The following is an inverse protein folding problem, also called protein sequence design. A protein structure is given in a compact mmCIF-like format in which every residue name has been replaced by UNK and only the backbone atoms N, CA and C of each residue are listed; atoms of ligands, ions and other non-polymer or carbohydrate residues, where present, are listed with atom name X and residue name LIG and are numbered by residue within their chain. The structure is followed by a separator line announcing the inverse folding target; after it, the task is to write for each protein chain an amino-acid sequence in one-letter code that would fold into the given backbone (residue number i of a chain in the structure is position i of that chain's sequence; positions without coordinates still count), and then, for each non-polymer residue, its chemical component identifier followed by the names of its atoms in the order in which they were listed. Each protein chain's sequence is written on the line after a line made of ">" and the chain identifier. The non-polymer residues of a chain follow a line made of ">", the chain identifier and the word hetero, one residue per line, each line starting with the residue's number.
data_IF_826862294853
#
_entry.id   IF_826862294853
#
_cell.length_a   1.000
_cell.length_b   1.000
_cell.length_c   1.000
_cell.angle_alpha   90.00
_cell.angle_beta   90.00
_cell.angle_gamma   90.00
#
_symmetry.space_group_name_H-M   'P 1'
#
loop_
_entity.id
_entity.type
_entity.pdbx_description
1 polymer ?
#
# COMPACT_ATOMS: atom_id res chain seq x y z
N UNK A 1 -24.71 14.35 -13.98
CA UNK A 1 -26.74 14.82 -13.89
C UNK A 1 -27.12 14.30 -15.33
N UNK A 2 -26.54 14.10 -16.18
CA UNK A 2 -27.24 13.72 -17.69
C UNK A 2 -26.93 12.39 -17.81
N UNK A 3 -27.35 11.30 -16.78
CA UNK A 3 -27.95 9.94 -17.13
C UNK A 3 -29.37 10.21 -17.39
N UNK A 4 -30.36 10.66 -15.97
CA UNK A 4 -32.19 11.46 -16.10
C UNK A 4 -32.43 11.54 -17.65
N UNK A 5 -31.51 12.38 -18.23
CA UNK A 5 -31.71 13.11 -19.62
C UNK A 5 -32.13 12.70 -20.67
N UNK A 6 -31.73 11.21 -20.59
CA UNK A 6 -32.20 10.25 -21.76
C UNK A 6 -32.73 9.29 -21.20
N UNK A 7 -33.81 8.86 -20.58
CA UNK A 7 -34.69 8.43 -20.34
C UNK A 7 -36.41 8.72 -20.81
N UNK A 8 -36.74 8.10 -21.14
CA UNK A 8 -38.39 8.29 -21.35
C UNK A 8 -39.36 8.51 -20.61
N UNK A 9 -40.25 9.81 -20.68
CA UNK A 9 -40.87 10.61 -19.84
C UNK A 9 -41.95 9.54 -19.25
N UNK A 10 -42.56 8.60 -19.54
CA UNK A 10 -43.18 7.45 -18.86
C UNK A 10 -42.35 6.25 -18.21
N UNK A 11 -41.45 6.66 -17.39
CA UNK A 11 -41.01 5.79 -16.79
C UNK A 11 -41.52 5.91 -15.34
N UNK A 12 -41.89 4.73 -14.39
CA UNK A 12 -42.40 4.57 -12.67
C UNK A 12 -41.06 4.87 -12.10
N UNK A 13 -41.71 6.10 -11.16
CA UNK A 13 -40.32 6.67 -10.55
C UNK A 13 -39.34 5.00 -9.70
N UNK A 14 -40.05 3.92 -9.42
CA UNK A 14 -39.30 2.60 -8.90
C UNK A 14 -38.38 2.35 -9.62
N UNK A 15 -38.48 2.69 -11.27
CA UNK A 15 -37.52 1.64 -12.01
C UNK A 15 -36.97 2.81 -12.45
N UNK A 16 -36.58 4.57 -12.32
CA UNK A 16 -36.03 5.17 -12.61
C UNK A 16 -34.79 5.11 -11.56
N UNK A 17 -35.34 4.98 -10.07
CA UNK A 17 -34.15 4.65 -9.18
C UNK A 17 -33.15 3.49 -9.50
N UNK A 18 -33.99 2.58 -9.92
CA UNK A 18 -33.40 1.03 -10.19
C UNK A 18 -32.16 0.72 -10.40
N UNK A 19 -32.90 2.27 -12.06
CA UNK A 19 -31.93 2.31 -13.36
C UNK A 19 -30.31 2.94 -12.31
N UNK A 20 -31.00 4.14 -12.44
CA UNK A 20 -29.61 5.29 -11.63
C UNK A 20 -28.71 4.18 -10.73
N UNK A 21 -29.32 3.12 -10.25
CA UNK A 21 -28.24 2.90 -9.21
C UNK A 21 -27.58 1.70 -10.08
N UNK A 22 -28.31 0.83 -10.86
CA UNK A 22 -27.58 0.02 -11.93
C UNK A 22 -26.23 1.26 -12.65
N UNK A 23 -26.49 1.96 -13.04
CA UNK A 23 -25.94 3.29 -13.57
C UNK A 23 -24.70 3.37 -12.66
N UNK A 24 -24.84 3.90 -11.96
CA UNK A 24 -23.84 4.11 -10.81
C UNK A 24 -23.04 3.05 -10.45
N UNK A 25 -23.16 1.99 -10.57
CA UNK A 25 -22.65 0.59 -10.30
C UNK A 25 -21.43 0.48 -11.79
N UNK A 26 -22.40 0.46 -12.63
CA UNK A 26 -21.90 -0.24 -13.67
C UNK A 26 -20.58 1.26 -14.36
N UNK A 27 -20.67 2.40 -13.78
CA UNK A 27 -19.96 3.01 -14.26
C UNK A 27 -18.77 3.31 -12.77
N UNK A 28 -19.04 2.81 -12.05
CA UNK A 28 -17.78 2.63 -10.61
C UNK A 28 -16.87 1.00 -11.38
N UNK A 29 -17.56 -0.05 -12.33
CA UNK A 29 -16.85 -0.69 -12.55
C UNK A 29 -15.97 -0.75 -13.72
N UNK A 30 -16.90 0.60 -14.73
CA UNK A 30 -15.79 1.12 -15.90
C UNK A 30 -14.52 2.01 -15.25
N UNK A 31 -15.00 2.56 -14.16
CA UNK A 31 -13.84 3.88 -13.52
C UNK A 31 -12.30 2.37 -12.86
N UNK A 32 -12.98 1.36 -12.40
CA UNK A 32 -11.98 0.61 -11.56
C UNK A 32 -11.34 -0.33 -13.06
N UNK A 33 -11.93 -0.88 -13.98
CA UNK A 33 -11.36 -1.53 -15.25
C UNK A 33 -10.27 -0.51 -15.68
N UNK A 34 -11.05 0.82 -15.55
CA UNK A 34 -9.85 1.99 -16.59
C UNK A 34 -8.24 1.82 -15.81
N UNK A 35 -8.76 2.23 -14.61
CA UNK A 35 -7.53 2.53 -13.33
C UNK A 35 -6.86 0.76 -13.47
N UNK A 36 -7.58 -0.13 -13.41
CA UNK A 36 -6.31 -1.26 -13.66
C UNK A 36 -5.72 -1.45 -15.20
N UNK A 37 -6.36 -0.89 -16.42
CA UNK A 37 -5.95 -0.90 -17.46
C UNK A 37 -4.96 -0.56 -17.40
N UNK A 38 -4.60 1.18 -17.09
CA UNK A 38 -3.76 2.19 -16.80
C UNK A 38 -2.25 1.67 -15.89
N UNK A 39 -2.62 1.34 -15.18
CA UNK A 39 -1.53 1.01 -13.92
C UNK A 39 -1.04 -0.70 -13.85
N UNK A 40 -2.13 -1.44 -14.97
CA UNK A 40 -1.45 -3.36 -14.21
C UNK A 40 -0.25 -3.52 -14.56
N UNK A 41 0.98 -2.93 -15.60
CA UNK A 41 2.21 -2.89 -15.75
C UNK A 41 2.92 -2.14 -14.69
N UNK A 42 2.66 -1.16 -13.95
CA UNK A 42 3.44 -0.28 -13.31
C UNK A 42 3.88 -1.22 -12.29
N UNK A 43 4.67 -1.22 -11.41
CA UNK A 43 5.86 -1.56 -10.58
C UNK A 43 5.29 -1.63 -9.20
N UNK A 44 4.96 -0.62 -9.20
CA UNK A 44 4.17 -0.11 -7.66
C UNK A 44 2.80 -0.59 -7.44
N UNK A 45 2.43 -1.10 -8.77
CA UNK A 45 0.24 -1.69 -8.74
C UNK A 45 0.79 -3.39 -8.47
N UNK A 46 2.12 -3.60 -9.34
CA UNK A 46 2.43 -4.79 -9.31
C UNK A 46 2.67 -5.48 -8.10
N UNK A 47 3.82 -4.99 -7.15
CA UNK A 47 3.87 -4.94 -5.85
C UNK A 47 3.02 -4.93 -5.06
N UNK A 48 2.05 -4.23 -5.41
CA UNK A 48 0.55 -4.12 -4.15
C UNK A 48 -0.41 -5.49 -4.24
N UNK A 49 -0.25 -5.74 -5.89
CA UNK A 49 -1.66 -6.47 -6.33
C UNK A 49 -1.39 -8.24 -6.84
N UNK A 50 -0.25 -7.66 -7.83
CA UNK A 50 0.03 -9.24 -8.49
C UNK A 50 0.49 -10.42 -7.65
N UNK A 51 -0.37 -11.53 -8.20
CA UNK A 51 -0.63 -12.51 -7.26
C UNK A 51 1.12 -13.10 -6.82
N UNK A 52 2.23 -13.06 -8.24
CA UNK A 52 3.42 -13.47 -7.93
C UNK A 52 4.51 -12.81 -7.24
N UNK A 53 4.04 -11.14 -7.59
CA UNK A 53 5.30 -10.34 -7.30
C UNK A 53 4.87 -10.01 -5.41
N UNK A 54 3.81 -9.80 -5.16
CA UNK A 54 3.40 -8.94 -3.82
C UNK A 54 4.00 -10.22 -2.95
N UNK A 55 3.86 -11.92 -2.89
CA UNK A 55 4.06 -12.34 -1.81
C UNK A 55 5.93 -12.72 -1.70
N UNK A 56 6.24 -12.92 -3.30
CA UNK A 56 8.05 -12.19 -3.56
C UNK A 56 8.63 -11.36 -2.53
N UNK A 57 8.12 -9.88 -2.63
CA UNK A 57 8.47 -8.76 -2.21
C UNK A 57 7.89 -9.05 -0.14
N UNK A 58 7.02 -9.52 -0.18
CA UNK A 58 7.03 -9.60 0.95
C UNK A 58 7.98 -10.56 2.08
N UNK A 59 7.82 -11.70 1.59
CA UNK A 59 9.00 -12.60 1.68
C UNK A 59 10.54 -11.81 1.87
N UNK A 60 10.83 -11.00 1.21
CA UNK A 60 11.85 -10.30 0.91
C UNK A 60 12.03 -8.90 1.60
N UNK A 61 11.00 -8.60 2.11
CA UNK A 61 10.47 -7.39 3.27
C UNK A 61 10.83 -8.27 4.77
N UNK A 62 10.84 -9.55 4.81
CA UNK A 62 10.32 -10.59 5.86
C UNK A 62 11.96 -10.34 6.39
N UNK A 63 12.77 -11.20 5.34
CA UNK A 63 14.01 -11.39 5.13
C UNK A 63 14.91 -10.23 5.47
N UNK A 64 14.56 -8.78 5.11
CA UNK A 64 15.51 -7.67 4.96
C UNK A 64 15.35 -7.57 6.94
N UNK A 65 13.98 -7.46 7.41
CA UNK A 65 13.81 -7.27 8.16
C UNK A 65 14.43 -7.91 9.34
N UNK A 66 14.64 -9.52 9.59
CA UNK A 66 15.08 -10.07 10.01
C UNK A 66 16.42 -10.16 9.91
N UNK A 67 17.36 -10.10 9.12
CA UNK A 67 18.64 -9.76 9.12
C UNK A 67 19.24 -8.14 9.49
N UNK A 68 18.39 -7.38 9.83
CA UNK A 68 18.37 -6.02 10.60
C UNK A 68 18.09 -6.79 12.16
N UNK A 69 17.44 -6.90 12.08
CA UNK A 69 17.38 -7.67 13.75
C UNK A 69 18.15 -8.67 14.32
N UNK A 70 19.18 -9.79 13.55
CA UNK A 70 19.94 -10.50 13.83
C UNK A 70 21.24 -9.55 13.82
N UNK A 71 21.65 -8.81 13.17
CA UNK A 71 22.30 -7.53 12.94
C UNK A 71 22.52 -6.44 14.49
N UNK A 72 21.28 -6.36 14.84
CA UNK A 72 20.69 -5.71 16.36
C UNK A 72 20.97 -6.27 17.20
N UNK A 73 20.76 -7.97 17.54
CA UNK A 73 21.36 -8.96 18.19
C UNK A 73 22.65 -8.74 18.79
N UNK A 74 23.10 -9.16 17.33
CA UNK A 74 24.93 -9.20 17.47
C UNK A 74 25.33 -8.23 18.22
N UNK A 75 25.12 -6.88 18.14
CA UNK A 75 25.32 -5.82 18.30
C UNK A 75 25.22 -6.01 19.82
N UNK A 76 23.80 -5.83 20.24
CA UNK A 76 23.65 -6.58 21.32
C UNK A 76 24.30 -7.07 22.44
N UNK A 77 24.18 -8.35 22.17
CA UNK A 77 24.91 -9.14 22.58
C UNK A 77 26.55 -8.91 22.59
N UNK A 78 27.12 -8.34 22.04
CA UNK A 78 28.65 -7.54 21.77
C UNK A 78 28.45 -6.46 22.80
N UNK A 79 27.41 -5.94 23.53
CA UNK A 79 27.72 -4.87 24.71
C UNK A 79 27.60 -3.12 23.57
N UNK A 80 27.47 -3.25 22.56
CA UNK A 80 27.71 -2.17 21.74
C UNK A 80 27.06 -0.98 22.75
N UNK A 81 25.82 -1.39 22.87
CA UNK A 81 24.54 -0.71 23.61
C UNK A 81 24.61 -0.42 24.79
N UNK A 82 25.56 -0.96 25.58
CA UNK A 82 26.00 -0.66 26.93
C UNK A 82 26.44 -0.01 27.51
N UNK A 83 27.12 1.73 26.82
CA UNK A 83 27.65 3.05 27.05
C UNK A 83 26.91 4.16 26.23
N UNK A 84 25.55 3.43 25.31
CA UNK A 84 25.21 4.58 24.46
C UNK A 84 23.27 4.69 25.11
N UNK A 85 23.38 6.13 25.32
CA UNK A 85 22.02 6.97 25.53
C UNK A 85 21.84 7.35 24.83
N UNK A 86 20.34 7.69 24.80
CA UNK A 86 19.90 8.31 23.95
C UNK A 86 19.66 9.68 24.20
N UNK A 87 20.89 10.62 24.34
CA UNK A 87 20.81 12.12 24.89
C UNK A 87 21.66 12.84 23.82
N UNK A 88 21.27 14.27 24.15
CA UNK A 88 22.19 14.89 23.57
C UNK A 88 23.55 15.17 23.61
N UNK A 89 24.10 14.93 24.46
CA UNK A 89 25.70 14.72 25.11
C UNK A 89 26.36 13.32 24.51
N UNK A 90 25.41 12.31 24.34
CA UNK A 90 25.88 11.08 23.91
C UNK A 90 25.88 10.71 21.99
N UNK A 91 25.27 12.05 21.37
CA UNK A 91 24.90 12.15 19.85
C UNK A 91 26.18 11.65 19.31
N UNK A 92 27.55 11.88 19.19
CA UNK A 92 28.69 11.16 18.41
C UNK A 92 28.81 9.81 18.67
N UNK A 93 28.69 8.92 20.16
CA UNK A 93 28.52 7.92 20.35
C UNK A 93 27.68 6.99 19.45
N UNK A 94 26.31 7.27 19.30
CA UNK A 94 25.20 6.60 18.76
C UNK A 94 25.14 7.24 17.39
N UNK A 95 25.95 8.21 16.87
CA UNK A 95 26.41 8.37 15.15
C UNK A 95 27.12 7.06 14.97
N UNK A 96 27.81 7.13 15.80
CA UNK A 96 29.49 5.65 15.64
C UNK A 96 28.59 4.37 15.68
N UNK A 97 27.64 3.93 16.34
CA UNK A 97 26.89 3.26 16.67
C UNK A 97 25.66 2.46 15.52
N UNK A 98 25.19 4.01 14.95
CA UNK A 98 24.21 3.81 14.23
C UNK A 98 25.35 3.56 12.44
N UNK A 99 26.71 3.82 12.40
CA UNK A 99 27.20 3.68 11.20
C UNK A 99 28.26 2.46 11.34
N UNK A 100 27.81 1.73 12.52
CA UNK A 100 28.65 0.11 12.59
C UNK A 100 27.79 -1.32 12.13
#
# INVERSE_FOLDING_TARGET
>A
KNFLLDQDDNIEQEEAVKRYNVYKTDFKKTQIAEFFTAHKNEEWFKYKYHPDEHPKRHQEQKQIIQRRLDIFMDLYNKGYLNNVSVDIDNQQALIKFLDT
#
